data_IF_608041912413
#
_entry.id   IF_608041912413
#
_cell.length_a   1.000
_cell.length_b   1.000
_cell.length_c   1.000
_cell.angle_alpha   90.00
_cell.angle_beta   90.00
_cell.angle_gamma   90.00
#
_symmetry.space_group_name_H-M   'P 1'
#
loop_
_entity.id
_entity.type
_entity.pdbx_description
1 polymer ?
#
# COMPACT_ATOMS: atom_id res chain seq x y z
N UNK A 1 6.65 17.34 6.29
CA UNK A 1 5.32 17.70 4.64
C UNK A 1 4.20 19.03 6.04
N UNK A 2 3.32 18.25 7.17
CA UNK A 2 2.37 18.66 7.69
C UNK A 2 2.44 20.13 8.48
N UNK A 3 3.31 19.97 8.84
CA UNK A 3 4.10 21.56 10.24
C UNK A 3 4.10 22.32 8.67
N UNK A 4 4.80 22.01 7.45
CA UNK A 4 4.90 23.05 6.46
C UNK A 4 3.86 23.35 5.68
N UNK A 5 3.01 22.72 5.27
CA UNK A 5 1.87 22.98 4.84
C UNK A 5 2.40 22.39 3.31
N UNK A 6 3.28 21.78 3.27
CA UNK A 6 3.36 20.89 1.57
C UNK A 6 1.84 20.31 1.27
N UNK A 7 2.08 20.56 0.06
CA UNK A 7 1.02 19.97 -0.94
C UNK A 7 1.39 18.51 -1.46
N UNK A 8 1.32 17.60 -0.68
CA UNK A 8 2.23 16.39 -0.06
C UNK A 8 0.75 15.25 0.24
N UNK A 9 1.13 14.02 -0.70
CA UNK A 9 -0.25 12.82 0.12
C UNK A 9 0.80 11.75 0.20
N UNK A 10 1.31 11.00 0.45
CA UNK A 10 1.73 9.78 1.11
C UNK A 10 0.60 8.66 1.02
N UNK A 11 1.39 7.50 0.10
CA UNK A 11 1.20 6.29 0.20
C UNK A 11 1.70 4.71 0.57
N UNK A 12 1.08 4.05 1.38
CA UNK A 12 1.64 2.74 2.08
C UNK A 12 1.13 1.58 2.21
N UNK A 13 1.76 0.53 2.30
CA UNK A 13 0.70 -0.67 2.91
C UNK A 13 0.46 -0.54 4.26
N UNK A 14 -0.83 -1.05 4.42
CA UNK A 14 -1.38 -1.57 5.81
C UNK A 14 -0.71 -2.98 5.91
N UNK A 15 0.01 -3.25 6.82
CA UNK A 15 0.59 -4.46 7.25
C UNK A 15 0.09 -5.18 8.33
N UNK A 16 -1.00 -6.22 8.33
CA UNK A 16 -2.36 -6.53 9.00
C UNK A 16 -0.96 -6.64 10.62
N UNK A 17 0.07 -7.50 9.89
CA UNK A 17 0.67 -8.12 11.46
C UNK A 17 2.30 -7.09 11.20
N UNK A 18 2.37 -6.48 10.40
CA UNK A 18 3.60 -5.93 10.35
C UNK A 18 4.75 -6.24 10.53
N UNK A 19 5.98 -6.11 11.20
CA UNK A 19 7.06 -7.05 11.87
C UNK A 19 7.10 -8.06 12.81
N UNK A 20 7.73 -8.68 13.02
CA UNK A 20 7.76 -9.54 13.78
C UNK A 20 8.27 -9.00 15.25
N UNK A 21 7.39 -9.76 16.52
CA UNK A 21 7.95 -9.64 17.58
C UNK A 21 8.63 -10.41 18.16
N UNK A 22 9.90 -10.52 18.79
CA UNK A 22 10.67 -11.50 19.12
C UNK A 22 10.53 -11.25 21.08
N UNK A 23 10.52 -12.70 21.60
CA UNK A 23 10.53 -12.39 22.88
C UNK A 23 11.52 -14.29 23.41
N UNK A 24 12.13 -14.03 24.71
CA UNK A 24 13.25 -15.07 25.28
C UNK A 24 11.97 -16.06 25.74
N UNK A 25 11.89 -17.17 25.14
CA UNK A 25 11.31 -18.58 25.94
C UNK A 25 11.88 -19.31 27.11
N UNK A 26 11.21 -19.66 27.77
CA UNK A 26 11.22 -20.42 29.31
C UNK A 26 12.70 -21.04 28.69
N UNK A 27 13.07 -21.80 27.94
CA UNK A 27 14.23 -22.38 27.23
C UNK A 27 14.84 -21.59 26.97
N UNK A 28 15.40 -20.39 27.12
CA UNK A 28 16.36 -19.09 26.79
C UNK A 28 16.20 -18.74 25.40
N UNK A 29 15.36 -19.64 24.62
CA UNK A 29 15.52 -19.80 23.01
C UNK A 29 14.49 -18.07 22.54
N UNK A 30 14.91 -18.00 21.24
CA UNK A 30 14.09 -16.53 20.43
C UNK A 30 12.94 -17.27 19.92
N UNK A 31 12.15 -16.88 20.84
CA UNK A 31 10.03 -17.65 20.23
C UNK A 31 10.18 -15.74 19.20
N UNK A 32 9.66 -15.92 17.83
CA UNK A 32 9.43 -15.01 17.07
C UNK A 32 7.64 -15.22 16.99
N UNK A 33 6.72 -13.72 17.40
CA UNK A 33 5.80 -13.75 17.16
C UNK A 33 5.15 -12.66 16.18
N UNK A 34 4.49 -12.99 15.30
CA UNK A 34 3.50 -11.93 14.59
C UNK A 34 1.84 -11.56 15.04
N UNK A 35 1.81 -10.35 15.52
CA UNK A 35 0.69 -10.02 16.40
C UNK A 35 0.06 -8.96 15.35
N UNK A 36 -1.61 -8.96 15.01
CA UNK A 36 -2.03 -8.78 14.33
C UNK A 36 -2.41 -7.03 14.78
N UNK A 37 -2.31 -5.93 13.68
CA UNK A 37 -2.48 -4.77 14.12
C UNK A 37 -3.75 -4.16 14.36
N UNK A 38 -3.82 -3.49 15.28
CA UNK A 38 -5.33 -2.89 15.35
C UNK A 38 -5.02 -1.42 14.70
N UNK A 39 -5.55 -0.22 14.18
CA UNK A 39 -5.40 0.78 13.73
C UNK A 39 -6.41 1.96 13.93
N UNK A 40 -7.59 2.09 15.34
CA UNK A 40 -8.64 2.74 14.81
C UNK A 40 -8.79 4.40 14.74
N UNK A 41 -7.59 4.51 14.28
CA UNK A 41 -7.05 6.02 14.40
C UNK A 41 -7.12 5.93 12.78
N UNK A 42 -7.09 5.18 11.69
CA UNK A 42 -7.41 5.63 10.23
C UNK A 42 -8.63 5.49 10.32
N UNK A 43 -9.21 5.97 8.97
CA UNK A 43 -10.59 6.36 8.54
C UNK A 43 -10.65 5.51 7.28
N UNK A 44 -11.71 4.74 7.40
CA UNK A 44 -12.02 3.88 6.33
C UNK A 44 -12.66 4.60 5.25
N UNK A 45 -12.09 4.57 3.61
CA UNK A 45 -12.36 6.10 2.70
C UNK A 45 -13.21 5.03 2.02
N UNK A 46 -13.75 4.03 2.33
CA UNK A 46 -14.92 3.07 1.26
C UNK A 46 -14.61 3.14 -0.46
N UNK A 47 -12.93 3.48 -0.39
CA UNK A 47 -12.77 3.39 -1.79
C UNK A 47 -11.39 1.87 -1.98
N UNK A 48 -12.12 1.66 -3.34
CA UNK A 48 -11.25 0.41 -3.36
C UNK A 48 -10.75 0.11 -5.07
N UNK A 49 -9.07 -0.34 -5.47
CA UNK A 49 -9.06 -0.41 -6.85
C UNK A 49 -8.21 -1.93 -6.93
N UNK A 50 -8.43 -2.38 -8.11
CA UNK A 50 -8.19 -3.67 -8.37
C UNK A 50 -6.85 -3.35 -9.14
N UNK A 51 -6.02 -4.53 -8.77
CA UNK A 51 -4.85 -4.87 -9.56
C UNK A 51 -4.47 -6.01 -10.16
N UNK A 52 -3.81 -6.55 -10.92
CA UNK A 52 -4.17 -7.54 -11.53
C UNK A 52 -2.45 -8.62 -11.09
N UNK A 53 -2.61 -9.30 -10.57
CA UNK A 53 -0.89 -9.76 -9.44
C UNK A 53 -1.44 -11.67 -10.24
N UNK A 54 -0.07 -11.68 -10.96
CA UNK A 54 -0.34 -13.37 -11.52
C UNK A 54 -1.07 -13.86 -11.92
N UNK A 55 -2.38 -13.16 -12.63
CA UNK A 55 -3.18 -13.06 -13.68
C UNK A 55 -4.47 -13.42 -12.61
N UNK A 56 -4.40 -13.40 -11.26
CA UNK A 56 -5.63 -12.87 -10.09
C UNK A 56 -5.81 -11.26 -10.06
N UNK A 57 -7.20 -11.18 -10.27
CA UNK A 57 -7.32 -9.86 -9.68
C UNK A 57 -7.58 -9.50 -8.04
N UNK A 58 -6.94 -8.86 -8.11
CA UNK A 58 -6.69 -8.21 -6.22
C UNK A 58 -7.34 -7.40 -6.06
N UNK A 59 -8.25 -7.34 -5.15
CA UNK A 59 -9.18 -6.00 -4.91
C UNK A 59 -8.31 -5.32 -3.64
N UNK A 60 -7.86 -4.07 -3.90
CA UNK A 60 -6.96 -2.96 -2.90
C UNK A 60 -8.09 -1.99 -2.20
N UNK A 61 -7.83 -2.09 -0.78
CA UNK A 61 -8.92 -1.21 -0.32
C UNK A 61 -7.78 -0.13 0.27
N UNK A 62 -8.20 1.27 0.63
CA UNK A 62 -7.19 2.00 1.66
C UNK A 62 -8.21 2.42 2.38
N UNK A 63 -7.10 2.84 3.71
CA UNK A 63 -7.88 3.67 4.95
C UNK A 63 -6.78 4.63 4.93
N UNK A 64 -7.52 6.00 5.39
CA UNK A 64 -6.58 7.05 5.10
C UNK A 64 -6.35 7.80 6.59
N UNK A 65 -4.99 7.97 7.11
CA UNK A 65 -4.67 8.86 8.32
C UNK A 65 -4.87 10.18 8.08
N UNK A 66 -5.06 10.58 8.83
CA UNK A 66 -5.82 12.28 8.82
C UNK A 66 -5.08 13.16 9.08
N UNK A 67 -4.49 14.45 8.60
CA UNK A 67 -3.43 15.42 8.69
C UNK A 67 -3.46 15.55 10.26
N UNK A 68 -4.77 15.89 11.12
CA UNK A 68 -4.67 16.56 12.17
C UNK A 68 -4.07 15.37 13.09
N UNK A 69 -4.19 14.13 13.19
CA UNK A 69 -4.09 12.96 13.79
C UNK A 69 -2.12 13.48 14.64
N UNK A 70 -0.92 13.35 13.75
CA UNK A 70 0.36 13.34 13.80
C UNK A 70 0.62 14.57 12.76
N UNK A 71 0.22 15.37 12.77
CA UNK A 71 0.81 17.21 12.40
C UNK A 71 0.96 16.38 10.94
N UNK A 72 0.85 15.57 10.34
CA UNK A 72 1.38 15.05 8.74
C UNK A 72 0.67 15.23 7.65
N UNK A 73 0.96 15.25 6.25
CA UNK A 73 0.10 15.28 5.28
C UNK A 73 -0.73 14.35 5.44
N UNK A 74 -2.18 14.40 4.40
CA UNK A 74 -3.08 12.88 4.00
C UNK A 74 -1.68 11.61 4.07
N UNK A 75 -1.93 10.02 4.78
CA UNK A 75 -1.42 9.15 3.94
C UNK A 75 -2.31 8.05 3.78
N UNK A 76 -2.60 7.34 2.72
CA UNK A 76 -2.97 6.28 2.21
C UNK A 76 -2.17 5.11 2.43
N UNK A 77 -3.08 4.29 3.30
CA UNK A 77 -2.66 3.10 3.95
C UNK A 77 -3.73 1.50 3.10
N UNK A 78 -2.82 1.18 1.67
CA UNK A 78 -3.29 0.27 1.47
C UNK A 78 -3.42 -1.38 1.91
N UNK A 79 -4.43 -2.49 1.56
CA UNK A 79 -4.64 -3.52 2.41
C UNK A 79 -5.20 -4.23 0.97
N UNK A 80 -4.62 -5.34 1.08
CA UNK A 80 -5.27 -6.58 0.42
C UNK A 80 -6.06 -7.76 1.08
N UNK A 81 -5.93 -7.52 2.60
CA UNK A 81 -6.70 -8.33 3.52
C UNK A 81 -8.39 -7.93 3.91
N UNK A 82 -9.04 -8.52 2.70
CA UNK A 82 -10.44 -7.91 2.88
C UNK A 82 -11.29 -9.46 2.54
N UNK A 83 -12.60 -9.49 3.03
CA UNK A 83 -13.36 -10.73 2.70
C UNK A 83 -13.27 -10.82 1.40
N UNK A 84 -13.30 -10.12 0.40
CA UNK A 84 -14.09 -10.14 -1.26
C UNK A 84 -12.12 -10.89 -2.13
N UNK A 85 -11.28 -10.75 -1.57
CA UNK A 85 -10.22 -11.75 -1.70
C UNK A 85 -9.70 -13.24 -1.42
N UNK A 86 -9.16 -13.91 -2.35
CA UNK A 86 -8.78 -14.98 -2.24
C UNK A 86 -7.48 -15.08 -0.77
N UNK A 87 -7.66 -16.54 -0.15
CA UNK A 87 -6.54 -16.19 0.96
C UNK A 87 -5.43 -16.07 0.28
N UNK A 88 -4.61 -15.90 -0.40
CA UNK A 88 -3.83 -15.60 -1.13
C UNK A 88 -3.76 -14.15 -1.54
N UNK A 89 -4.32 -13.71 -1.78
CA UNK A 89 -4.43 -12.04 -2.50
C UNK A 89 -4.34 -11.49 -0.76
N UNK A 90 -5.17 -11.66 0.16
CA UNK A 90 -5.39 -11.23 1.48
C UNK A 90 -3.81 -11.45 1.88
N UNK A 91 -2.93 -12.66 1.96
CA UNK A 91 -1.75 -12.63 2.28
C UNK A 91 -0.73 -11.64 2.17
N UNK A 92 -0.49 -10.38 0.73
CA UNK A 92 0.51 -9.78 0.45
C UNK A 92 0.12 -8.85 1.15
N UNK A 93 -0.90 -8.00 1.79
CA UNK A 93 -0.88 -7.38 2.77
C UNK A 93 -0.29 -7.89 4.43
N UNK A 94 -0.41 -8.67 4.39
CA UNK A 94 0.11 -9.22 6.46
C UNK A 94 1.18 -9.09 6.67
N UNK A 95 2.76 -9.39 6.28
CA UNK A 95 3.68 -9.36 6.74
C UNK A 95 4.92 -8.30 6.01
N UNK A 96 5.13 -7.23 6.47
CA UNK A 96 6.20 -6.53 5.83
C UNK A 96 7.89 -7.72 5.91
N UNK A 97 8.75 -7.28 4.96
CA UNK A 97 9.46 -8.03 4.27
C UNK A 97 9.27 -9.82 4.34
N UNK A 98 8.59 -9.90 3.81
CA UNK A 98 8.05 -11.27 3.58
C UNK A 98 9.28 -11.94 3.04
N UNK A 99 9.59 -13.60 3.31
CA UNK A 99 10.61 -14.16 2.97
C UNK A 99 10.63 -14.70 1.32
N UNK A 100 9.34 -15.06 0.92
CA UNK A 100 8.82 -15.01 -0.29
C UNK A 100 8.53 -13.98 -1.39
N UNK A 101 10.02 -14.32 -2.60
CA UNK A 101 9.78 -13.55 -3.58
C UNK A 101 8.61 -13.15 -4.29
N UNK A 102 7.69 -13.95 -4.57
CA UNK A 102 6.16 -13.57 -5.40
C UNK A 102 5.63 -12.52 -4.56
N UNK A 103 5.28 -13.29 -2.86
CA UNK A 103 4.55 -12.34 -2.44
C UNK A 103 5.42 -10.73 -2.03
N UNK A 104 6.52 -10.56 -2.12
CA UNK A 104 7.57 -9.58 -2.29
C UNK A 104 7.24 -8.77 -3.73
N UNK A 105 7.37 -9.25 -4.55
CA UNK A 105 6.32 -8.92 -6.25
C UNK A 105 4.90 -8.18 -6.08
N UNK A 106 4.45 -9.01 -5.93
CA UNK A 106 2.87 -9.07 -5.11
C UNK A 106 2.64 -7.54 -4.67
N UNK A 107 3.28 -7.73 -3.46
CA UNK A 107 3.26 -6.15 -2.45
C UNK A 107 3.52 -5.03 -3.24
N UNK A 108 5.15 -5.22 -3.89
CA UNK A 108 5.54 -3.87 -4.87
C UNK A 108 4.31 -3.18 -5.75
N UNK A 109 3.37 -4.45 -6.51
CA UNK A 109 2.79 -3.84 -7.33
C UNK A 109 1.55 -3.59 -6.97
N UNK A 110 0.71 -3.98 -5.83
CA UNK A 110 -0.53 -3.81 -5.19
C UNK A 110 -0.13 -1.88 -4.62
N UNK A 111 1.21 -1.69 -4.16
CA UNK A 111 1.79 -0.63 -3.15
C UNK A 111 1.79 0.42 -4.70
N UNK A 112 2.51 0.01 -5.78
CA UNK A 112 3.17 1.21 -6.98
C UNK A 112 1.78 1.32 -7.69
N UNK A 113 1.54 0.19 -8.33
CA UNK A 113 -0.04 0.07 -9.02
C UNK A 113 -1.16 0.56 -8.70
N UNK A 114 -1.46 0.26 -7.17
CA UNK A 114 -2.67 0.22 -6.40
C UNK A 114 -2.42 1.95 -6.39
N UNK A 115 -1.46 2.00 -5.90
CA UNK A 115 -1.29 3.21 -5.05
C UNK A 115 -1.83 4.44 -6.34
N UNK A 116 -0.98 4.38 -7.34
CA UNK A 116 -1.46 5.80 -8.45
C UNK A 116 -3.04 5.46 -8.95
N UNK A 117 -3.46 4.53 -8.99
CA UNK A 117 -4.66 4.41 -9.43
C UNK A 117 -5.88 4.80 -8.55
N UNK A 118 -5.77 4.25 -7.28
CA UNK A 118 -6.08 4.85 -6.06
C UNK A 118 -6.23 6.26 -5.85
N UNK A 119 -4.96 7.19 -5.72
CA UNK A 119 -5.12 8.67 -5.90
C UNK A 119 -5.45 9.19 -6.72
N UNK A 120 -5.51 8.41 -8.10
CA UNK A 120 -6.27 9.01 -9.23
C UNK A 120 -7.66 9.16 -9.44
N UNK A 121 -8.50 7.57 -8.80
CA UNK A 121 -10.06 7.64 -8.53
C UNK A 121 -10.29 8.33 -7.50
N UNK A 122 -9.74 8.80 -6.25
CA UNK A 122 -10.36 9.53 -5.32
C UNK A 122 -9.76 10.82 -5.57
N UNK A 123 -9.26 11.43 -6.69
CA UNK A 123 -9.00 12.94 -7.27
C UNK A 123 -8.11 13.58 -7.13
N UNK A 124 -6.88 13.23 -6.93
CA UNK A 124 -5.52 13.73 -6.91
C UNK A 124 -4.89 14.03 -8.05
N UNK A 125 -4.41 15.03 -8.58
CA UNK A 125 -3.72 15.23 -9.47
C UNK A 125 -2.48 15.85 -9.04
N UNK A 126 -1.28 15.23 -9.37
CA UNK A 126 -0.09 15.31 -9.22
C UNK A 126 1.10 15.17 -10.41
N UNK A 127 1.50 16.71 -10.01
CA UNK A 127 2.74 16.74 -10.61
C UNK A 127 4.42 15.86 -10.73
N UNK A 128 4.44 15.53 -9.61
CA UNK A 128 5.75 14.47 -9.08
C UNK A 128 5.22 13.61 -8.27
N UNK A 129 5.89 12.51 -8.67
CA UNK A 129 5.87 11.17 -7.32
C UNK A 129 7.33 10.79 -7.39
N UNK A 130 7.36 10.80 -6.22
CA UNK A 130 8.68 9.92 -5.08
C UNK A 130 7.88 8.52 -5.08
N UNK A 131 9.41 8.38 -5.55
CA UNK A 131 9.53 6.21 -5.32
C UNK A 131 10.67 6.36 -4.19
N UNK A 132 10.15 5.40 -2.85
CA UNK A 132 11.44 5.49 -1.60
C UNK A 132 11.77 4.16 -2.31
N UNK A 133 12.88 3.88 -2.50
CA UNK A 133 13.57 3.13 -2.96
C UNK A 133 13.20 2.34 -4.63
N UNK A 134 13.67 0.53 -4.39
CA UNK A 134 12.89 -0.31 -5.14
C UNK A 134 11.11 -0.66 -5.47
N UNK A 135 11.20 -0.34 -4.11
CA UNK A 135 9.59 -0.85 -3.53
C UNK A 135 8.15 -0.40 -4.07
N UNK A 136 8.61 0.56 -5.20
CA UNK A 136 7.29 1.56 -5.25
C UNK A 136 7.57 1.59 -6.96
N UNK A 137 8.77 0.67 -7.33
CA UNK A 137 8.71 0.75 -8.87
C UNK A 137 7.46 0.53 -10.10
N UNK A 138 7.00 -0.44 -9.74
CA UNK A 138 5.65 -0.46 -10.55
C UNK A 138 4.73 0.84 -10.46
N UNK A 139 5.00 2.09 -10.07
CA UNK A 139 4.08 3.00 -10.01
C UNK A 139 4.69 3.68 -11.62
N UNK A 140 5.94 3.71 -11.52
CA UNK A 140 6.47 4.38 -13.06
C UNK A 140 5.85 3.73 -13.91
N UNK A 141 5.55 2.43 -14.18
CA UNK A 141 5.06 1.69 -14.99
C UNK A 141 3.66 1.89 -15.37
N UNK A 142 2.57 1.93 -14.23
CA UNK A 142 1.58 2.38 -14.11
C UNK A 142 1.14 3.84 -15.06
N UNK A 143 2.12 4.75 -14.05
CA UNK A 143 2.47 6.52 -15.27
C UNK A 143 2.50 6.41 -16.58
N UNK A 144 3.66 5.63 -16.97
CA UNK A 144 3.96 5.19 -18.53
C UNK A 144 3.08 5.38 -19.24
N UNK A 145 2.30 4.18 -18.89
CA UNK A 145 1.11 2.87 -19.78
C UNK A 145 0.00 4.27 -20.04
N UNK A 146 -0.31 5.45 -18.48
CA UNK A 146 -1.16 6.10 -18.80
C UNK A 146 -0.87 7.48 -19.63
N UNK A 147 0.48 7.88 -19.51
CA UNK A 147 1.31 8.92 -20.48
C UNK A 147 0.74 7.96 -22.00
N UNK A 148 1.36 7.06 -22.69
CA UNK A 148 0.94 6.84 -23.68
C UNK A 148 -0.31 6.65 -23.87
N UNK A 149 -1.08 6.63 -23.12
CA UNK A 149 -3.06 6.48 -23.42
C UNK A 149 -3.58 8.16 -23.97
N UNK A 150 -2.90 9.40 -23.06
CA UNK A 150 -3.28 10.22 -23.06
C UNK A 150 -2.67 11.08 -24.82
N UNK A 151 -1.21 10.56 -24.96
CA UNK A 151 -0.93 10.87 -26.56
C UNK A 151 -1.56 10.22 -27.28
N UNK A 152 -1.92 9.17 -27.48
CA UNK A 152 -3.34 8.50 -28.40
C UNK A 152 -4.81 8.81 -28.45
N UNK A 153 -5.06 9.80 -27.20
CA UNK A 153 -6.42 10.42 -27.66
C UNK A 153 -6.15 12.05 -27.97
N UNK A 154 -5.09 12.53 -27.94
CA UNK A 154 -4.37 13.78 -27.89
C UNK A 154 -4.53 14.30 -29.57
N UNK A 155 -4.80 13.14 -30.37
CA UNK A 155 -4.36 13.24 -31.93
C UNK A 155 -6.00 12.32 -32.37
#
# INVERSE_FOLDING_TARGET
AGYLQMPMVGVTMFWSYGYYNQRIGEDGNVEVAYIRKHCDFLTDINESVEVEVYGEKVKVKAYKLEPGIFDTCPVYYLTTDIEENSEWARSISHKLYDGNEKIRIAQETVLGIGGIRLLQKIGYNFDCVHLNEGHALPAAFELLIRLKYWEKNLF
#
